data_IF_876462587781
#
_entry.id   IF_876462587781
#
_cell.length_a   1.000
_cell.length_b   1.000
_cell.length_c   1.000
_cell.angle_alpha   90.00
_cell.angle_beta   90.00
_cell.angle_gamma   90.00
#
_symmetry.space_group_name_H-M   'P 1'
#
loop_
_entity.id
_entity.type
_entity.pdbx_description
1 polymer ?
#
# COMPACT_ATOMS: atom_id res chain seq x y z
N UNK A 1 4.64 -7.47 20.86
CA UNK A 1 5.36 -6.65 19.66
C UNK A 1 5.30 -6.63 18.46
N UNK A 2 4.21 -7.22 18.20
CA UNK A 2 3.83 -7.84 16.69
C UNK A 2 2.33 -6.54 16.23
N UNK A 3 1.84 -6.64 17.31
CA UNK A 3 0.60 -5.31 16.98
C UNK A 3 1.06 -4.38 16.14
N UNK A 4 1.94 -3.51 16.15
CA UNK A 4 2.03 -2.30 15.56
C UNK A 4 2.21 -2.67 14.23
N UNK A 5 3.12 -3.85 14.16
CA UNK A 5 3.34 -4.42 12.24
C UNK A 5 2.14 -4.72 11.84
N UNK A 6 1.18 -5.85 12.62
CA UNK A 6 -0.04 -5.80 12.04
C UNK A 6 -1.11 -4.43 11.59
N UNK A 7 -1.20 -3.68 12.76
CA UNK A 7 -1.50 -2.34 12.34
C UNK A 7 -0.77 -1.28 10.96
N UNK A 8 -0.26 -1.48 10.43
CA UNK A 8 0.98 -1.01 9.80
C UNK A 8 0.49 -1.68 8.80
N UNK A 9 0.73 -3.45 8.44
CA UNK A 9 0.24 -4.04 7.49
C UNK A 9 -1.35 -3.64 7.08
N UNK A 10 -2.61 -3.57 7.71
CA UNK A 10 -3.58 -3.42 7.37
C UNK A 10 -3.57 -1.93 6.86
N UNK A 11 -3.21 -0.88 7.69
CA UNK A 11 -3.28 0.34 7.02
C UNK A 11 -2.40 0.35 5.58
N UNK A 12 -1.84 -0.22 5.40
CA UNK A 12 -0.96 -0.34 3.63
C UNK A 12 -2.08 -0.98 3.19
N UNK A 13 -2.83 -1.71 3.06
CA UNK A 13 -3.84 -2.52 2.41
C UNK A 13 -4.14 -1.84 2.09
N UNK A 14 -5.39 -1.08 2.97
CA UNK A 14 -6.36 0.31 3.00
C UNK A 14 -5.82 1.10 2.20
N UNK A 15 -4.89 2.20 2.42
CA UNK A 15 -4.24 2.83 1.56
C UNK A 15 -4.31 2.35 -0.05
N UNK A 16 -3.47 0.94 -0.27
CA UNK A 16 -3.34 0.66 -1.67
C UNK A 16 -5.03 0.85 -2.44
N UNK A 17 -5.66 0.25 -1.42
CA UNK A 17 -7.13 -0.40 -2.08
C UNK A 17 -8.03 1.31 -2.60
N UNK A 18 -7.71 2.17 -1.28
CA UNK A 18 -8.24 3.28 -1.64
C UNK A 18 -7.31 4.26 -2.71
N UNK A 19 -6.13 3.77 -2.73
CA UNK A 19 -5.26 4.65 -4.01
C UNK A 19 -5.84 4.32 -5.61
N UNK A 20 -6.11 5.08 -6.05
CA UNK A 20 -6.44 5.10 -7.52
C UNK A 20 -4.79 5.47 -8.46
N UNK A 21 -4.09 3.81 -9.23
CA UNK A 21 -3.13 3.83 -9.44
C UNK A 21 -3.22 4.03 -11.24
N UNK A 22 -1.87 4.38 -11.82
CA UNK A 22 -2.12 4.97 -12.96
C UNK A 22 -2.47 4.03 -13.95
N UNK A 23 -2.12 2.30 -13.67
CA UNK A 23 -2.75 0.94 -14.23
C UNK A 23 -3.30 -0.20 -13.34
N UNK A 24 -3.78 -1.29 -13.30
CA UNK A 24 -4.43 -1.87 -12.74
C UNK A 24 -3.47 -2.90 -12.45
N UNK A 25 -2.26 -3.07 -13.44
CA UNK A 25 -0.87 -3.96 -13.16
C UNK A 25 -0.20 -3.14 -12.02
N UNK A 26 -0.16 -1.86 -11.74
CA UNK A 26 0.66 -1.32 -10.54
C UNK A 26 0.05 -1.17 -9.60
N UNK A 27 -1.35 -1.69 -9.27
CA UNK A 27 -2.11 -1.70 -8.39
C UNK A 27 -1.93 -3.13 -7.59
N UNK A 28 -1.71 -4.60 -9.07
CA UNK A 28 -1.47 -5.56 -8.45
C UNK A 28 -0.13 -6.49 -7.64
N UNK A 29 1.02 -5.08 -8.55
CA UNK A 29 2.16 -5.23 -7.87
C UNK A 29 2.03 -5.09 -6.47
N UNK A 30 1.32 -4.08 -5.59
CA UNK A 30 1.59 -3.58 -4.48
C UNK A 30 0.83 -4.02 -3.71
N UNK A 31 -0.12 -5.12 -4.39
CA UNK A 31 -1.27 -6.08 -3.72
C UNK A 31 -0.27 -7.51 -3.56
N UNK A 32 0.68 -7.60 -4.53
CA UNK A 32 1.26 -8.63 -3.95
C UNK A 32 2.57 -8.07 -3.03
N UNK A 33 3.02 -7.02 -2.66
CA UNK A 33 4.36 -6.97 -2.09
C UNK A 33 3.12 -6.76 -0.79
N UNK A 34 1.74 -5.93 -0.16
CA UNK A 34 1.22 -6.40 0.71
C UNK A 34 0.86 -7.73 1.78
N UNK A 35 1.39 -9.06 0.29
CA UNK A 35 1.63 -10.33 1.01
C UNK A 35 3.13 -11.03 2.06
N UNK A 36 3.75 -9.60 1.92
CA UNK A 36 5.02 -9.74 2.69
C UNK A 36 4.67 -9.14 3.70
N UNK A 37 4.64 -9.71 4.79
CA UNK A 37 4.51 -9.41 6.32
C UNK A 37 5.83 -8.90 6.66
N UNK A 38 5.70 -7.59 7.86
CA UNK A 38 6.60 -7.22 8.09
C UNK A 38 7.68 -6.34 7.43
N UNK A 39 7.97 -6.44 5.95
CA UNK A 39 8.49 -5.67 5.12
C UNK A 39 8.10 -4.67 3.94
N UNK A 40 6.84 -5.63 3.49
CA UNK A 40 5.72 -4.60 2.36
C UNK A 40 5.47 -3.33 2.93
N UNK A 41 5.33 -2.81 3.61
CA UNK A 41 4.82 -1.65 4.19
C UNK A 41 5.80 -0.93 4.02
N UNK A 42 7.02 -1.55 4.72
CA UNK A 42 8.18 -0.22 4.45
C UNK A 42 8.43 0.09 2.96
N UNK A 43 8.41 -0.89 2.03
CA UNK A 43 8.72 -0.72 0.21
C UNK A 43 7.72 0.03 0.21
N UNK A 44 6.58 0.06 0.67
CA UNK A 44 5.73 0.65 0.15
C UNK A 44 5.80 2.23 0.50
N UNK A 45 5.81 2.34 1.58
CA UNK A 45 6.29 3.93 2.03
C UNK A 45 7.36 4.59 1.28
N UNK A 46 8.05 3.74 0.75
CA UNK A 46 9.28 4.72 0.47
C UNK A 46 8.77 4.72 -1.05
N UNK A 47 8.39 3.80 -2.05
CA UNK A 47 8.13 4.17 -3.41
C UNK A 47 6.69 3.75 -3.67
N UNK A 48 5.79 3.53 -3.03
CA UNK A 48 4.36 2.96 -3.03
C UNK A 48 3.64 4.41 -2.75
N UNK A 49 3.71 5.22 -1.74
CA UNK A 49 2.85 6.05 -1.04
C UNK A 49 3.07 7.13 -2.10
N UNK A 50 3.97 7.50 -2.72
CA UNK A 50 4.14 8.60 -3.40
C UNK A 50 3.76 8.18 -4.95
N UNK A 51 3.58 7.63 -5.36
CA UNK A 51 2.96 6.92 -6.75
C UNK A 51 1.65 6.46 -6.89
N UNK A 52 -0.03 6.27 -5.61
CA UNK A 52 -0.53 6.43 -5.81
C UNK A 52 -0.74 7.72 -5.66
N UNK A 53 -1.93 8.25 -6.80
CA UNK A 53 -2.63 9.78 -6.71
C UNK A 53 -4.19 9.43 -5.56
N UNK A 54 -4.41 10.09 -4.59
CA UNK A 54 -5.44 9.91 -4.05
C UNK A 54 -6.37 10.56 -4.83
N UNK A 55 -7.54 10.12 -5.28
CA UNK A 55 -8.47 10.67 -6.10
C UNK A 55 -8.58 12.46 -5.38
N UNK A 56 -8.18 12.98 -5.58
CA UNK A 56 -8.86 14.57 -5.35
C UNK A 56 -10.45 14.81 -5.78
N UNK A 57 -11.23 14.64 -4.63
CA UNK A 57 -12.39 15.20 -5.03
C UNK A 57 -12.90 16.42 -4.97
N UNK A 58 -13.32 16.21 -6.31
CA UNK A 58 -13.95 17.92 -6.60
C UNK A 58 -15.11 17.99 -5.90
#
# INVERSE_FOLDING_TARGET
MTIPFLLLTIWMLVDISIKQFKSPGEKAVWWLLALVPFIGWLIYLIFGFRRGKKPVNE
#
